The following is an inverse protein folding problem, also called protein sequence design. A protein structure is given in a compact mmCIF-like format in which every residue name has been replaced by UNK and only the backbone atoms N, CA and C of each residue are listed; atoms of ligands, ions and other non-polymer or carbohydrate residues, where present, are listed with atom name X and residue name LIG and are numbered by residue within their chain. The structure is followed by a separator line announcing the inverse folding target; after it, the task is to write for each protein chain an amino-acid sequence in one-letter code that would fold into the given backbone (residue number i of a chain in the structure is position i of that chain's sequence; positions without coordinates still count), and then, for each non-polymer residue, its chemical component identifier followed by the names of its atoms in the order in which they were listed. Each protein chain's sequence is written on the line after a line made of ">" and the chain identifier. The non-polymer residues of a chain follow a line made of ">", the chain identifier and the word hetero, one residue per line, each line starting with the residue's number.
data_IF_649887994111
#
_entry.id   IF_649887994111
#
_cell.length_a   1.000
_cell.length_b   1.000
_cell.length_c   1.000
_cell.angle_alpha   90.00
_cell.angle_beta   90.00
_cell.angle_gamma   90.00
#
_symmetry.space_group_name_H-M   'P 1'
#
loop_
_entity.id
_entity.type
_entity.pdbx_description
1 polymer ?
#
# COMPACT_ATOMS: atom_id res chain seq x y z
N UNK A 1 1.91 -3.97 19.31
CA UNK A 1 2.34 -5.43 17.88
C UNK A 1 2.27 -4.19 16.98
N UNK A 2 2.90 -4.58 16.02
CA UNK A 2 2.76 -3.90 14.70
C UNK A 2 2.78 -4.99 13.76
N UNK A 3 1.72 -5.11 12.62
CA UNK A 3 1.46 -5.79 11.67
C UNK A 3 1.57 -5.06 10.51
N UNK A 4 2.38 -5.28 9.09
CA UNK A 4 2.90 -5.31 8.01
C UNK A 4 2.87 -5.91 7.07
N UNK A 5 2.76 -5.61 5.44
CA UNK A 5 2.40 -6.43 4.61
C UNK A 5 3.43 -5.20 3.32
N UNK A 6 4.26 -5.33 3.48
CA UNK A 6 5.15 -4.65 2.29
C UNK A 6 4.92 -5.05 1.08
N UNK A 7 4.36 -4.51 -0.31
CA UNK A 7 4.53 -4.71 -1.32
C UNK A 7 6.20 -4.21 -2.23
N UNK A 8 7.01 -3.49 -1.45
CA UNK A 8 8.12 -3.33 -2.19
C UNK A 8 9.00 -3.55 -1.44
N UNK A 9 10.36 -3.96 -2.10
CA UNK A 9 11.65 -4.69 -1.29
C UNK A 9 12.42 -2.64 -0.26
N UNK A 10 12.09 -2.15 -0.84
CA UNK A 10 12.35 -0.72 -0.15
C UNK A 10 11.58 -0.45 1.09
N UNK A 11 10.49 -0.42 0.62
CA UNK A 11 9.40 -0.50 2.01
C UNK A 11 9.66 -1.84 2.48
N UNK A 12 10.03 -2.82 2.12
CA UNK A 12 10.23 -3.89 3.60
C UNK A 12 11.83 -3.35 4.11
N UNK A 13 12.74 -3.05 3.90
CA UNK A 13 13.54 -2.92 3.92
C UNK A 13 13.59 -1.58 5.17
N UNK A 14 12.76 -0.57 4.89
CA UNK A 14 12.47 0.73 6.15
C UNK A 14 11.68 0.19 7.29
N UNK A 15 10.82 -0.84 6.91
CA UNK A 15 9.92 -1.16 7.96
C UNK A 15 11.67 -2.16 8.90
N UNK A 16 11.88 -2.92 8.47
CA UNK A 16 13.01 -3.14 9.17
C UNK A 16 13.65 -2.84 10.04
N UNK A 17 14.49 -1.26 9.29
CA UNK A 17 14.93 -0.35 9.88
C UNK A 17 14.05 0.29 11.08
N UNK A 18 13.13 0.82 10.50
CA UNK A 18 12.33 1.49 11.46
C UNK A 18 12.33 0.75 12.95
N UNK A 19 11.78 -0.86 12.58
CA UNK A 19 12.14 -2.01 13.84
C UNK A 19 13.58 -2.03 15.13
N UNK A 20 14.48 -1.54 13.79
CA UNK A 20 16.01 -1.84 14.63
C UNK A 20 15.88 -0.61 15.42
N UNK A 21 15.90 0.75 14.83
CA UNK A 21 16.41 1.93 15.06
C UNK A 21 15.15 2.30 16.41
N UNK A 22 14.04 1.86 16.16
CA UNK A 22 12.57 2.68 17.03
C UNK A 22 13.39 2.11 18.72
N UNK A 23 12.61 3.27 19.21
CA UNK A 23 13.03 3.13 21.01
C UNK A 23 12.24 1.80 21.72
N UNK A 24 11.14 1.65 21.19
CA UNK A 24 10.26 1.08 21.66
C UNK A 24 10.30 -0.18 21.22
N UNK A 25 10.80 -1.53 21.74
CA UNK A 25 10.69 -2.76 20.68
C UNK A 25 9.53 -4.06 21.15
N UNK A 26 8.98 -3.57 20.14
CA UNK A 26 7.33 -4.20 19.90
C UNK A 26 7.52 -5.05 18.84
N UNK A 27 6.55 -5.98 19.55
CA UNK A 27 6.76 -7.24 18.11
C UNK A 27 6.03 -6.79 17.19
N UNK A 28 7.08 -7.23 15.93
CA UNK A 28 6.43 -6.57 14.60
C UNK A 28 6.20 -8.29 13.75
N UNK A 29 4.88 -8.43 13.50
CA UNK A 29 4.65 -9.35 12.23
C UNK A 29 4.36 -8.64 10.92
N UNK A 30 5.22 -9.68 10.07
CA UNK A 30 5.34 -9.03 8.60
C UNK A 30 5.30 -10.30 8.05
N UNK A 31 3.56 -9.85 6.71
CA UNK A 31 3.54 -10.80 6.11
C UNK A 31 4.23 -10.69 4.56
N UNK A 32 4.33 -12.06 4.19
CA UNK A 32 5.66 -11.82 3.39
C UNK A 32 5.37 -13.18 2.47
N UNK A 33 4.68 -12.97 1.06
CA UNK A 33 3.83 -14.07 0.25
C UNK A 33 5.18 -14.12 -0.63
N UNK A 34 5.42 -15.86 -0.92
CA UNK A 34 6.77 -16.55 -1.42
C UNK A 34 6.83 -15.85 -2.81
N UNK A 35 5.45 -15.81 -3.80
CA UNK A 35 5.35 -15.59 -4.98
C UNK A 35 6.15 -14.22 -5.26
N UNK A 36 6.14 -13.01 -4.13
CA UNK A 36 6.97 -11.92 -4.76
C UNK A 36 8.52 -11.85 -4.59
N UNK A 37 8.97 -12.95 -3.95
CA UNK A 37 10.38 -13.29 -4.13
C UNK A 37 11.25 -13.81 -5.58
N UNK A 38 10.05 -13.61 -6.43
CA UNK A 38 10.76 -13.96 -7.79
C UNK A 38 9.75 -12.76 -9.19
N UNK A 39 8.66 -11.90 -8.58
CA UNK A 39 8.38 -10.89 -9.02
C UNK A 39 8.90 -10.02 -9.37
N UNK A 40 9.37 -9.68 -11.22
CA UNK A 40 10.51 -8.89 -11.67
C UNK A 40 9.88 -7.32 -11.46
N UNK A 41 8.31 -7.58 -11.60
CA UNK A 41 7.88 -6.12 -11.44
C UNK A 41 7.80 -5.62 -10.00
N UNK A 42 8.12 -6.33 -8.60
CA UNK A 42 7.95 -5.75 -7.81
C UNK A 42 9.35 -5.02 -7.23
N UNK A 43 10.50 -4.43 -7.77
CA UNK A 43 11.59 -3.98 -7.51
C UNK A 43 11.35 -2.41 -7.29
N UNK A 44 13.08 -2.07 -6.53
CA UNK A 44 12.81 -0.86 -6.28
C UNK A 44 14.45 -0.04 -6.81
N UNK A 45 14.65 1.07 -6.91
CA UNK A 45 15.79 1.78 -7.25
C UNK A 45 16.67 1.91 -6.44
N UNK A 46 18.16 1.93 -6.37
CA UNK A 46 18.92 2.05 -5.70
C UNK A 46 18.52 3.34 -4.15
N UNK A 47 18.35 4.49 -4.99
CA UNK A 47 17.86 5.69 -4.03
C UNK A 47 16.77 5.41 -3.32
N UNK A 48 15.73 4.29 -3.31
CA UNK A 48 15.19 4.19 -2.57
C UNK A 48 15.40 3.47 -1.14
N UNK A 49 16.41 2.81 -1.06
CA UNK A 49 17.05 2.81 -0.11
C UNK A 49 17.66 3.42 0.89
N UNK A 50 18.05 4.67 0.22
CA UNK A 50 18.92 5.54 1.22
C UNK A 50 18.14 6.03 2.49
N UNK A 51 19.37 6.96 3.29
CA UNK A 51 18.47 7.33 4.62
C UNK A 51 16.99 8.37 4.69
N UNK A 52 17.13 9.06 3.16
CA UNK A 52 16.35 10.34 3.35
C UNK A 52 14.92 9.42 3.88
N UNK A 53 14.74 8.38 2.56
CA UNK A 53 13.20 7.94 2.87
C UNK A 53 13.32 6.99 4.26
N UNK A 54 11.69 6.58 4.07
CA UNK A 54 11.29 5.93 5.53
C UNK A 54 10.15 4.92 4.74
N UNK A 55 9.82 4.29 6.30
CA UNK A 55 8.67 2.99 5.79
C UNK A 55 7.16 4.00 5.48
N UNK A 56 6.54 3.69 4.21
CA UNK A 56 5.60 4.29 4.05
C UNK A 56 4.45 3.30 4.76
N UNK A 57 3.63 3.56 5.84
CA UNK A 57 2.46 2.95 6.10
C UNK A 57 0.90 2.77 5.19
N UNK A 58 1.31 3.91 4.15
CA UNK A 58 0.58 4.17 2.79
C UNK A 58 0.93 4.45 1.75
N UNK A 59 0.45 4.13 0.47
CA UNK A 59 1.77 4.25 -0.38
C UNK A 59 0.74 4.56 -1.50
N UNK A 60 0.42 6.02 -2.13
CA UNK A 60 -0.24 6.14 -3.02
C UNK A 60 0.05 5.50 -4.49
N UNK A 61 -1.23 5.76 -5.28
CA UNK A 61 -1.17 4.90 -7.03
C UNK A 61 0.03 5.82 -7.27
N UNK A 62 1.20 5.21 -8.24
CA UNK A 62 1.97 6.39 -8.47
C UNK A 62 1.91 6.83 -10.11
N UNK A 63 0.53 6.45 -10.37
CA UNK A 63 0.00 6.83 -11.64
C UNK A 63 -0.64 8.27 -11.61
N UNK A 64 -1.40 8.79 -10.37
CA UNK A 64 -1.67 9.44 -9.97
C UNK A 64 -0.82 11.25 -8.76
N UNK A 65 0.20 10.02 -8.25
CA UNK A 65 0.15 10.59 -7.00
C UNK A 65 1.77 10.39 -6.69
N UNK A 66 2.81 11.20 -6.87
CA UNK A 66 4.02 10.74 -6.82
C UNK A 66 4.08 9.86 -4.92
N UNK A 67 5.90 9.92 -4.90
CA UNK A 67 5.94 9.22 -3.28
C UNK A 67 6.35 10.73 -2.32
N UNK A 68 6.32 12.13 -2.68
CA UNK A 68 5.93 13.09 -2.07
C UNK A 68 4.90 13.85 -1.88
N UNK A 69 3.92 13.01 -2.61
CA UNK A 69 2.57 13.69 -2.29
C UNK A 69 2.23 14.22 -3.63
N UNK A 70 3.16 14.69 -4.56
CA UNK A 70 2.57 15.72 -5.77
C UNK A 70 1.67 14.45 -6.53
N UNK A 71 0.76 15.67 -7.32
CA UNK A 71 -0.01 14.88 -8.47
C UNK A 71 0.91 15.10 -9.48
N UNK A 72 0.89 13.97 -9.95
CA UNK A 72 1.34 13.42 -11.58
C UNK A 72 0.51 13.55 -12.66
N UNK A 73 -0.82 12.76 -12.50
CA UNK A 73 -1.73 12.31 -13.31
C UNK A 73 -2.64 12.92 -12.86
N UNK A 74 -4.30 13.10 -13.68
CA UNK A 74 -5.13 13.28 -13.76
C UNK A 74 -5.73 12.24 -12.48
N UNK A 75 -6.09 12.72 -11.60
CA UNK A 75 -6.70 12.66 -9.87
C UNK A 75 -8.21 12.82 -10.34
N UNK A 76 -8.15 13.79 -10.97
CA UNK A 76 -10.02 14.21 -10.73
C UNK A 76 -11.14 13.20 -11.87
N UNK A 77 -10.23 12.55 -12.84
CA UNK A 77 -10.70 11.13 -13.45
C UNK A 77 -11.23 10.27 -12.29
N UNK A 78 -10.36 9.61 -11.12
CA UNK A 78 -10.52 8.46 -10.48
C UNK A 78 -11.74 8.67 -9.64
N UNK A 79 -12.77 7.33 -10.05
CA UNK A 79 -13.98 7.38 -9.42
C UNK A 79 -14.34 6.44 -8.40
N UNK A 80 -12.98 5.62 -8.18
CA UNK A 80 -13.31 3.85 -7.20
C UNK A 80 -11.55 4.12 -6.71
N UNK A 81 -11.79 4.00 -5.40
CA UNK A 81 -10.40 3.50 -4.67
C UNK A 81 -10.18 2.73 -4.09
N UNK A 82 -9.09 1.75 -4.45
CA UNK A 82 -9.32 0.01 -4.29
C UNK A 82 -8.23 0.26 -2.90
N UNK A 83 -8.27 0.21 -1.76
CA UNK A 83 -7.30 -0.50 -0.52
C UNK A 83 -6.77 -1.68 -1.37
N UNK A 84 -5.50 -2.18 -1.21
CA UNK A 84 -5.25 -3.68 -1.13
C UNK A 84 -3.70 -3.43 -0.17
N UNK A 85 -3.26 -4.83 -0.12
CA UNK A 85 -1.94 -5.06 0.48
C UNK A 85 -1.27 -6.07 -0.39
N UNK A 86 0.14 -5.55 -0.29
CA UNK A 86 0.78 -7.12 -0.29
C UNK A 86 1.16 -7.39 -1.65
N UNK A 87 0.71 -8.53 -2.21
CA UNK A 87 1.00 -9.08 -3.79
C UNK A 87 -0.11 -8.68 -4.63
N UNK A 88 -1.25 -8.33 -4.09
CA UNK A 88 -2.44 -8.31 -4.96
C UNK A 88 -2.27 -7.08 -5.69
N UNK A 89 -1.76 -6.22 -5.39
CA UNK A 89 -1.42 -4.67 -6.27
C UNK A 89 -0.87 -5.21 -7.22
N UNK A 90 0.36 -6.14 -7.59
CA UNK A 90 0.81 -5.98 -8.96
C UNK A 90 -0.30 -6.63 -9.46
N UNK A 91 -0.81 -7.50 -9.47
CA UNK A 91 -1.96 -8.53 -10.09
C UNK A 91 -3.47 -7.34 -11.24
N UNK A 92 -3.32 -6.42 -10.08
CA UNK A 92 -4.45 -5.32 -10.23
C UNK A 92 -3.91 -4.77 -10.51
N UNK A 93 -2.85 -4.03 -10.50
CA UNK A 93 -2.36 -2.79 -11.52
C UNK A 93 -1.64 -3.55 -12.82
N UNK A 94 -1.11 -4.25 -13.44
CA UNK A 94 -0.90 -5.37 -14.70
C UNK A 94 -2.50 -5.53 -15.17
N UNK A 95 -3.36 -5.67 -14.58
CA UNK A 95 -5.16 -5.53 -15.10
C UNK A 95 -5.62 -4.73 -15.11
N UNK A 96 -5.67 -3.84 -14.65
CA UNK A 96 -6.12 -2.51 -14.87
C UNK A 96 -5.15 -1.43 -16.20
N UNK A 97 -3.79 -1.71 -16.02
CA UNK A 97 -3.37 -1.36 -17.50
C UNK A 97 -3.34 -2.28 -19.02
N UNK A 98 -3.90 -3.46 -18.71
CA UNK A 98 -4.37 -4.35 -19.71
C UNK A 98 -6.19 -3.56 -20.12
N UNK A 99 -6.55 -3.40 -18.94
CA UNK A 99 -8.06 -2.88 -19.34
C UNK A 99 -7.97 -1.45 -19.61
N UNK A 100 -7.21 -0.42 -20.27
CA UNK A 100 -7.09 1.00 -20.04
C UNK A 100 -7.88 1.47 -18.79
N UNK A 101 -8.12 1.27 -17.84
CA UNK A 101 -9.31 1.88 -16.81
C UNK A 101 -7.96 2.70 -15.90
N UNK A 102 -8.68 4.28 -16.74
CA UNK A 102 -7.67 5.31 -15.79
C UNK A 102 -8.86 6.02 -14.49
N UNK A 103 -9.80 5.58 -14.02
CA UNK A 103 -11.01 5.97 -13.40
C UNK A 103 -10.35 5.42 -11.72
N UNK A 104 -9.84 4.10 -11.73
CA UNK A 104 -9.36 3.25 -10.32
C UNK A 104 -8.08 3.90 -9.85
N UNK A 105 -7.90 4.43 -9.05
CA UNK A 105 -6.75 4.58 -8.05
C UNK A 105 -6.58 3.35 -7.06
N UNK A 106 -5.52 2.38 -7.09
CA UNK A 106 -4.89 1.79 -6.24
C UNK A 106 -4.48 2.04 -5.24
N UNK A 107 -4.12 2.38 -4.08
CA UNK A 107 -3.96 2.80 -2.85
C UNK A 107 -2.98 1.46 -2.07
N UNK A 108 -1.95 1.37 -1.88
CA UNK A 108 -1.20 0.31 -1.16
C UNK A 108 -1.34 0.86 0.90
N UNK A 109 -2.31 -0.44 0.96
CA UNK A 109 -1.59 -0.14 2.57
C UNK A 109 -1.35 -1.39 3.22
N UNK A 110 -0.07 -0.33 3.99
CA UNK A 110 1.20 -1.32 3.89
C UNK A 110 1.56 -1.88 5.63
N UNK A 111 1.03 -1.28 6.22
CA UNK A 111 0.68 -1.52 7.78
C UNK A 111 -0.98 -1.28 7.86
N UNK A 112 -1.09 -2.80 7.96
CA UNK A 112 -2.34 -3.42 8.46
C UNK A 112 -2.43 -2.65 9.95
N UNK A 113 -1.58 -2.61 10.92
CA UNK A 113 -1.81 -2.71 12.52
C UNK A 113 -0.61 -1.36 13.47
N UNK A 114 -0.96 -1.01 14.19
CA UNK A 114 -2.20 -0.21 13.88
C UNK A 114 -2.52 0.98 12.71
N UNK A 115 -3.99 0.80 12.19
CA UNK A 115 -4.45 1.59 11.14
C UNK A 115 -3.84 3.03 10.86
N UNK A 116 -3.17 3.23 10.04
CA UNK A 116 -2.76 4.21 9.55
C UNK A 116 -3.75 5.69 9.29
N UNK A 117 -5.15 5.78 9.83
CA UNK A 117 -6.00 6.88 9.44
C UNK A 117 -5.62 7.98 8.85
N UNK A 118 -4.32 8.64 9.28
CA UNK A 118 -3.67 9.92 9.04
C UNK A 118 -3.70 9.65 7.34
N UNK A 119 -2.72 8.67 7.31
CA UNK A 119 -1.88 8.45 6.17
C UNK A 119 -3.48 7.70 4.92
N UNK A 120 -3.90 7.45 5.25
CA UNK A 120 -5.00 6.81 4.46
C UNK A 120 -6.18 8.05 4.16
N UNK A 121 -6.42 8.94 5.40
CA UNK A 121 -7.04 10.22 5.20
C UNK A 121 -6.43 11.30 3.71
N UNK A 122 -5.31 11.63 4.17
CA UNK A 122 -4.17 11.69 2.92
C UNK A 122 -4.57 11.31 1.60
N UNK A 123 -4.33 10.42 1.25
CA UNK A 123 -4.20 9.36 0.83
C UNK A 123 -5.86 9.77 -0.20
N UNK A 124 -7.13 9.41 0.58
CA UNK A 124 -8.66 10.27 0.30
C UNK A 124 -8.29 11.29 -0.13
N UNK A 125 -7.85 12.65 0.18
CA UNK A 125 -8.34 13.73 -0.10
C UNK A 125 -7.37 14.02 -1.31
N UNK A 126 -6.17 13.33 -2.31
CA UNK A 126 -5.93 13.20 -3.35
C UNK A 126 -6.61 12.75 -4.54
N UNK A 127 -7.60 12.27 -4.04
CA UNK A 127 -8.87 12.02 -5.37
C UNK A 127 -10.21 12.77 -4.75
N UNK A 128 -10.60 14.10 -5.22
CA UNK A 128 -11.37 14.83 -4.72
C UNK A 128 -13.14 13.92 -5.12
N UNK A 129 -13.17 13.85 -6.60
CA UNK A 129 -14.18 12.87 -6.92
C UNK A 129 -14.62 11.54 -7.28
N UNK A 130 -13.38 11.08 -6.27
CA UNK A 130 -14.37 9.60 -5.87
C UNK A 130 -14.98 9.26 -5.01
N UNK A 131 -15.73 8.34 -5.39
CA UNK A 131 -17.21 8.44 -4.70
C UNK A 131 -17.60 6.42 -4.33
N UNK A 132 -16.35 5.99 -4.41
CA UNK A 132 -16.16 4.71 -4.15
C UNK A 132 -15.39 4.35 -3.68
N UNK A 133 -15.37 3.57 -2.18
CA UNK A 133 -13.98 2.88 -1.67
C UNK A 133 -13.70 1.27 -1.55
N UNK A 134 -12.95 0.47 -1.73
CA UNK A 134 -13.15 -0.95 -2.30
C UNK A 134 -11.88 -1.55 -1.01
N UNK A 135 -12.39 -1.93 -0.41
CA UNK A 135 -11.23 -3.07 0.23
C UNK A 135 -10.84 -4.33 -0.44
N UNK A 136 -10.12 -4.87 -1.00
CA UNK A 136 -9.41 -5.37 -2.03
C UNK A 136 -8.75 -6.72 -1.68
N UNK A 137 -9.16 -7.84 -0.99
CA UNK A 137 -8.18 -8.55 -0.62
C UNK A 137 -8.21 -10.12 -1.47
N UNK A 138 -6.96 -11.20 -1.35
CA UNK A 138 -6.70 -12.45 -2.26
C UNK A 138 -7.77 -13.70 -1.47
N UNK A 139 -7.90 -13.23 0.27
CA UNK A 139 -8.01 -14.41 0.69
C UNK A 139 -10.04 -14.19 0.57
N UNK A 140 -10.35 -15.35 0.75
CA UNK A 140 -11.48 -15.53 1.39
C UNK A 140 -12.45 -14.91 2.23
N UNK A 141 -13.71 -14.54 2.15
CA UNK A 141 -14.32 -13.27 3.04
C UNK A 141 -14.37 -13.93 4.39
N UNK A 142 -13.73 -15.19 5.00
CA UNK A 142 -13.93 -16.11 6.31
C UNK A 142 -12.23 -16.02 6.43
N UNK A 143 -11.64 -15.37 5.98
CA UNK A 143 -10.38 -15.10 6.50
C UNK A 143 -9.58 -14.19 6.56
N UNK A 144 -9.18 -13.88 8.34
CA UNK A 144 -8.39 -12.48 8.58
C UNK A 144 -8.99 -10.88 8.16
N UNK A 145 -9.06 -10.93 7.41
CA UNK A 145 -8.88 -9.07 7.43
C UNK A 145 -10.40 -8.42 7.69
N UNK A 146 -11.49 -8.86 6.89
CA UNK A 146 -12.43 -8.36 6.98
C UNK A 146 -13.69 -8.43 8.12
N UNK A 147 -12.69 -9.69 8.98
CA UNK A 147 -13.51 -9.85 10.32
C UNK A 147 -12.80 -8.91 11.33
N UNK A 148 -11.77 -8.59 11.33
CA UNK A 148 -11.00 -7.41 11.73
C UNK A 148 -11.52 -5.86 11.99
N UNK A 149 -11.91 -5.24 11.00
CA UNK A 149 -12.64 -4.26 10.68
C UNK A 149 -13.90 -4.27 11.11
N UNK A 150 -14.61 -5.44 11.02
CA UNK A 150 -16.12 -4.89 11.66
C UNK A 150 -16.09 -4.96 13.31
N UNK A 151 -14.55 -5.35 13.74
CA UNK A 151 -14.81 -5.73 15.16
C UNK A 151 -14.07 -4.25 16.14
N UNK A 152 -14.16 -3.23 14.95
CA UNK A 152 -13.06 -1.56 15.76
C UNK A 152 -14.80 -0.87 16.02
#
# INVERSE_FOLDING_TARGET
>A
MTVAQPSTPANHFHLLRRQALGEMKRPLVVFTPKSMLRNKAATSAVEDFTEVKRFQSVINDPNFVDVNGKKVGDTDKVKTIMLVSGKLYWDLEKKREADGRDDIAIVRVEMLHPIPFNRLREAFEAYPNATQVRFVQDEPANHCLLYTSDAA
#
